data_IF_462801701967
#
_entry.id   IF_462801701967
#
_cell.length_a   1.000
_cell.length_b   1.000
_cell.length_c   1.000
_cell.angle_alpha   90.00
_cell.angle_beta   90.00
_cell.angle_gamma   90.00
#
_symmetry.space_group_name_H-M   'P 1'
#
loop_
_entity.id
_entity.type
_entity.pdbx_description
1 polymer ?
#
# COMPACT_ATOMS: atom_id res chain seq x y z
N UNK A 1 -0.66 29.75 -18.41
CA UNK A 1 -1.85 28.86 -18.28
C UNK A 1 -2.70 29.48 -19.52
N UNK A 2 -3.07 28.75 -20.63
CA UNK A 2 -3.80 28.46 -21.71
C UNK A 2 -5.15 27.89 -21.40
N UNK A 3 -6.07 28.77 -20.47
CA UNK A 3 -7.40 28.44 -19.98
C UNK A 3 -8.19 28.39 -20.99
N UNK A 4 -8.13 28.60 -22.00
CA UNK A 4 -8.76 28.35 -22.88
C UNK A 4 -9.62 26.93 -23.54
N UNK A 5 -8.96 25.72 -23.29
CA UNK A 5 -9.74 24.96 -23.59
C UNK A 5 -10.48 24.48 -22.51
N UNK A 6 -11.30 23.69 -23.23
CA UNK A 6 -12.23 23.10 -22.54
C UNK A 6 -12.27 21.69 -21.91
N UNK A 7 -12.84 21.74 -19.92
CA UNK A 7 -12.00 20.98 -19.51
C UNK A 7 -12.43 19.59 -19.82
N UNK A 8 -13.48 18.96 -20.42
CA UNK A 8 -13.33 17.92 -21.42
C UNK A 8 -12.65 17.70 -22.66
N UNK A 9 -12.17 18.67 -22.94
CA UNK A 9 -11.07 18.42 -24.08
C UNK A 9 -9.88 18.03 -23.41
N UNK A 10 -9.20 18.97 -22.54
CA UNK A 10 -7.81 19.04 -22.30
C UNK A 10 -7.92 17.08 -21.33
N UNK A 11 -9.15 16.63 -20.56
CA UNK A 11 -9.29 15.32 -20.08
C UNK A 11 -8.94 13.73 -21.24
N UNK A 12 -9.45 14.49 -22.34
CA UNK A 12 -9.30 13.68 -22.83
C UNK A 12 -8.28 13.75 -24.14
N UNK A 13 -7.85 14.55 -24.00
CA UNK A 13 -6.46 14.79 -24.79
C UNK A 13 -5.39 13.82 -23.85
N UNK A 14 -5.21 14.47 -22.61
CA UNK A 14 -4.86 13.46 -21.31
C UNK A 14 -4.53 11.89 -21.71
N UNK A 15 -5.59 11.51 -21.67
CA UNK A 15 -6.32 10.68 -21.56
C UNK A 15 -5.53 9.55 -22.65
N UNK A 16 -6.10 10.08 -24.01
CA UNK A 16 -5.22 9.61 -24.87
C UNK A 16 -3.67 9.52 -25.52
N UNK A 17 -3.06 10.80 -24.48
CA UNK A 17 -1.86 10.91 -24.42
C UNK A 17 -0.89 9.91 -23.53
N UNK A 18 -1.82 9.68 -22.42
CA UNK A 18 -0.64 8.28 -21.42
C UNK A 18 -1.16 7.00 -21.72
N UNK A 19 -2.37 6.65 -22.43
CA UNK A 19 -2.43 5.93 -23.11
C UNK A 19 -1.96 5.09 -24.15
N UNK A 20 -1.40 6.07 -24.88
CA UNK A 20 -0.29 5.59 -26.37
C UNK A 20 0.93 5.78 -25.57
N UNK A 21 1.42 6.79 -24.35
CA UNK A 21 2.78 6.93 -23.86
C UNK A 21 2.67 5.19 -23.10
N UNK A 22 2.01 4.74 -22.32
CA UNK A 22 2.06 2.70 -21.90
C UNK A 22 2.23 1.87 -22.98
N UNK A 23 1.55 2.32 -24.37
CA UNK A 23 1.64 1.26 -25.39
C UNK A 23 2.84 0.95 -25.96
N UNK A 24 3.21 2.30 -26.10
CA UNK A 24 4.78 2.85 -26.69
C UNK A 24 6.02 2.28 -25.79
N UNK A 25 6.95 1.36 -26.64
CA UNK A 25 8.14 1.17 -25.57
C UNK A 25 9.15 1.76 -25.32
N UNK A 26 9.57 2.14 -24.21
CA UNK A 26 10.50 3.32 -23.95
C UNK A 26 10.38 4.51 -24.41
N UNK A 27 8.96 5.08 -24.28
CA UNK A 27 8.00 6.28 -23.99
C UNK A 27 8.43 7.41 -22.79
N UNK A 28 8.47 8.43 -23.08
CA UNK A 28 8.78 9.34 -21.77
C UNK A 28 7.98 8.92 -20.43
N UNK A 29 6.79 8.18 -20.45
CA UNK A 29 6.69 7.25 -19.24
C UNK A 29 7.23 6.34 -18.94
N UNK A 30 8.09 5.47 -19.44
CA UNK A 30 9.08 4.55 -19.41
C UNK A 30 10.21 5.45 -18.44
N UNK A 31 11.22 6.31 -19.18
CA UNK A 31 11.90 6.59 -19.10
C UNK A 31 11.86 7.73 -17.42
N UNK A 32 10.81 8.29 -17.92
CA UNK A 32 10.36 9.40 -16.14
C UNK A 32 10.41 7.70 -14.87
N UNK A 33 9.71 7.07 -15.54
CA UNK A 33 9.70 6.08 -14.03
C UNK A 33 10.92 5.41 -13.56
N UNK A 34 11.44 5.10 -14.89
CA UNK A 34 13.19 4.19 -14.05
C UNK A 34 13.73 5.40 -13.68
N UNK A 35 14.06 6.43 -13.84
CA UNK A 35 14.63 7.47 -13.03
C UNK A 35 14.20 7.94 -11.84
N UNK A 36 12.91 7.61 -11.46
CA UNK A 36 12.36 8.13 -10.66
C UNK A 36 12.21 6.98 -9.72
N UNK A 37 12.10 5.83 -9.78
CA UNK A 37 12.08 5.04 -9.01
C UNK A 37 13.38 3.87 -8.76
N UNK A 38 14.56 3.79 -9.85
CA UNK A 38 15.62 3.36 -9.60
C UNK A 38 16.70 3.79 -8.76
N UNK A 39 16.72 5.39 -7.60
CA UNK A 39 16.99 5.77 -7.07
C UNK A 39 17.04 6.15 -6.05
N UNK A 40 15.75 6.04 -5.56
CA UNK A 40 15.10 6.51 -4.18
C UNK A 40 15.48 5.84 -3.29
N UNK A 41 16.14 6.42 -2.06
CA UNK A 41 16.82 5.99 -1.05
C UNK A 41 15.71 6.67 -0.11
N UNK A 42 14.37 6.24 0.24
CA UNK A 42 13.69 6.67 1.32
C UNK A 42 12.21 6.51 0.86
N UNK A 43 11.13 6.39 1.78
CA UNK A 43 9.82 6.03 1.61
C UNK A 43 9.11 7.07 0.18
N UNK A 44 9.74 8.49 -0.04
CA UNK A 44 9.15 9.37 -1.65
C UNK A 44 9.95 9.11 -1.97
N UNK A 45 9.58 9.33 -3.25
CA UNK A 45 10.34 9.71 -4.68
C UNK A 45 10.41 11.30 -4.46
N UNK A 46 11.89 11.16 -5.48
CA UNK A 46 12.30 12.77 -5.76
C UNK A 46 11.70 13.36 -6.87
N UNK A 47 10.68 14.28 -6.97
CA UNK A 47 9.76 14.65 -8.39
C UNK A 47 11.06 15.74 -8.84
N UNK A 48 11.57 15.03 -9.78
CA UNK A 48 12.68 15.98 -10.22
C UNK A 48 11.79 16.38 -11.18
N UNK A 49 12.50 17.88 -11.41
CA UNK A 49 11.58 18.95 -12.67
C UNK A 49 11.96 18.25 -14.40
N UNK A 50 13.01 17.64 -14.14
CA UNK A 50 13.55 16.66 -15.24
C UNK A 50 13.06 16.07 -15.87
N UNK A 51 11.91 15.37 -14.76
CA UNK A 51 11.26 14.06 -14.77
C UNK A 51 9.91 14.36 -15.46
N UNK A 52 9.98 15.53 -16.93
CA UNK A 52 8.81 16.49 -17.23
C UNK A 52 7.00 15.90 -16.99
N UNK A 53 7.30 14.44 -17.34
CA UNK A 53 5.85 14.26 -18.07
C UNK A 53 5.19 13.62 -16.06
N UNK A 54 6.02 12.64 -15.35
CA UNK A 54 5.49 12.98 -14.00
C UNK A 54 5.30 14.06 -13.13
N UNK A 55 6.03 14.91 -13.29
CA UNK A 55 6.84 16.40 -12.45
C UNK A 55 5.31 17.03 -12.78
N UNK A 56 4.98 17.14 -13.96
CA UNK A 56 3.49 17.62 -14.61
C UNK A 56 2.27 17.04 -14.48
N UNK A 57 1.90 16.31 -14.34
CA UNK A 57 1.27 15.31 -13.65
C UNK A 57 0.75 15.24 -12.12
N UNK A 58 2.07 15.18 -11.31
CA UNK A 58 1.51 15.07 -9.54
C UNK A 58 2.52 16.18 -9.09
N UNK A 59 3.18 17.33 -9.69
CA UNK A 59 3.39 18.22 -8.56
C UNK A 59 2.51 19.18 -7.95
N UNK A 60 1.16 18.75 -8.30
CA UNK A 60 -0.09 19.44 -7.98
C UNK A 60 -1.23 18.45 -8.17
N UNK A 61 -1.55 17.54 -6.81
CA UNK A 61 -2.34 16.71 -7.11
C UNK A 61 -3.64 16.76 -7.49
N UNK A 62 -4.15 17.97 -7.48
CA UNK A 62 -5.96 18.38 -7.89
C UNK A 62 -5.65 18.12 -9.21
N UNK A 63 -4.72 18.90 -10.18
CA UNK A 63 -4.61 18.49 -11.53
C UNK A 63 -4.52 16.82 -11.83
N UNK A 64 -3.61 15.66 -11.15
CA UNK A 64 -3.61 14.49 -11.40
C UNK A 64 -5.30 13.83 -10.86
N UNK A 65 -6.01 14.78 -9.72
CA UNK A 65 -7.69 14.48 -9.69
C UNK A 65 -8.47 15.30 -10.94
N UNK A 66 -8.18 16.09 -11.44
CA UNK A 66 -9.09 16.74 -12.24
C UNK A 66 -9.29 16.28 -13.48
N UNK A 67 -7.64 15.64 -14.28
CA UNK A 67 -7.70 14.91 -15.48
C UNK A 67 -8.24 13.00 -15.41
N UNK A 68 -8.45 13.19 -13.86
CA UNK A 68 -8.54 11.47 -14.05
C UNK A 68 -7.44 10.80 -13.98
N UNK A 69 -6.32 10.77 -14.38
CA UNK A 69 -4.44 10.78 -14.72
C UNK A 69 -4.58 8.92 -14.39
N UNK A 70 -5.32 8.65 -13.11
CA UNK A 70 -5.21 6.82 -13.06
C UNK A 70 -5.83 6.31 -13.92
N UNK A 71 -6.73 6.78 -14.55
CA UNK A 71 -7.82 5.84 -15.53
C UNK A 71 -7.12 5.58 -16.54
N UNK A 72 -6.90 6.17 -17.84
CA UNK A 72 -5.77 5.87 -19.18
C UNK A 72 -5.11 4.70 -18.66
N UNK A 73 -3.99 4.97 -17.49
CA UNK A 73 -3.11 3.59 -17.31
C UNK A 73 -3.66 2.58 -16.64
N UNK A 74 -4.65 2.84 -15.95
CA UNK A 74 -5.37 1.91 -15.36
C UNK A 74 -6.13 0.49 -16.02
N UNK A 75 -6.58 1.09 -16.91
CA UNK A 75 -7.56 0.67 -17.94
C UNK A 75 -6.61 0.46 -19.11
N UNK A 76 -5.83 0.76 -19.55
CA UNK A 76 -4.64 0.43 -20.22
C UNK A 76 -3.86 -0.74 -20.16
N UNK A 77 -3.38 -0.47 -18.77
CA UNK A 77 -2.68 -1.70 -18.22
C UNK A 77 -3.46 -2.86 -18.07
N UNK A 78 -4.99 -2.91 -17.77
CA UNK A 78 -6.03 -3.92 -17.79
C UNK A 78 -6.20 -4.55 -19.36
N UNK A 79 -6.36 -3.56 -20.09
CA UNK A 79 -6.88 -4.26 -21.71
C UNK A 79 -5.10 -5.28 -22.26
N UNK A 80 -4.20 -4.76 -21.88
CA UNK A 80 -3.07 -5.65 -22.00
C UNK A 80 -3.07 -6.99 -21.56
N UNK A 81 -3.51 -6.66 -20.52
CA UNK A 81 -3.71 -8.05 -19.13
C UNK A 81 -4.71 -9.14 -20.01
N UNK A 82 -5.92 -8.31 -20.12
CA UNK A 82 -6.67 -9.00 -21.36
C UNK A 82 -6.65 -9.30 -22.67
N UNK A 83 -5.94 -8.43 -23.18
CA UNK A 83 -5.32 -9.16 -24.44
C UNK A 83 -4.31 -10.62 -24.44
N UNK A 84 -3.18 -10.37 -23.79
CA UNK A 84 -2.75 -11.35 -23.48
C UNK A 84 -3.25 -12.62 -22.69
N UNK A 85 -4.56 -12.82 -22.66
CA UNK A 85 -5.72 -14.12 -22.17
C UNK A 85 -6.03 -14.78 -23.56
N UNK A 86 -6.42 -13.45 -24.40
CA UNK A 86 -6.74 -14.05 -25.54
C UNK A 86 -6.11 -14.16 -26.99
N UNK A 87 -4.74 -14.22 -26.63
CA UNK A 87 -3.39 -14.59 -27.55
C UNK A 87 -2.91 -16.09 -27.29
N UNK A 88 -2.79 -16.67 -28.07
CA UNK A 88 -2.46 -17.54 -28.13
C UNK A 88 -0.71 -18.09 -27.71
N UNK A 89 -0.55 -17.19 -27.20
CA UNK A 89 1.18 -17.49 -26.52
C UNK A 89 1.03 -16.46 -25.43
N UNK A 90 0.78 -16.51 -23.97
CA UNK A 90 1.03 -15.64 -23.06
C UNK A 90 2.64 -15.94 -22.59
N UNK A 91 3.30 -14.33 -23.13
CA UNK A 91 4.55 -14.14 -22.56
C UNK A 91 4.90 -14.15 -21.18
N UNK A 92 4.30 -13.82 -20.22
CA UNK A 92 4.62 -13.25 -19.16
C UNK A 92 4.63 -14.95 -18.50
N UNK A 93 4.13 -15.98 -18.78
CA UNK A 93 4.17 -17.02 -18.27
C UNK A 93 5.38 -17.86 -18.57
N UNK A 94 6.09 -17.08 -19.85
CA UNK A 94 7.53 -17.53 -19.81
C UNK A 94 8.68 -17.08 -20.36
N UNK A 95 8.59 -15.57 -20.38
CA UNK A 95 9.93 -14.79 -20.11
C UNK A 95 10.07 -14.59 -18.37
N UNK A 96 11.41 -14.25 -18.07
CA UNK A 96 11.87 -14.12 -17.20
C UNK A 96 12.52 -12.54 -17.19
N UNK A 97 11.27 -11.59 -16.93
CA UNK A 97 11.85 -9.57 -16.82
C UNK A 97 12.76 -9.87 -15.59
N UNK A 98 13.10 -10.92 -15.01
CA UNK A 98 14.70 -10.40 -13.74
C UNK A 98 15.86 -10.92 -14.00
N UNK A 99 15.67 -11.89 -15.34
CA UNK A 99 16.56 -13.38 -15.56
C UNK A 99 18.26 -12.36 -14.96
N UNK A 100 19.02 -12.86 -14.54
CA UNK A 100 20.54 -12.09 -14.14
C UNK A 100 21.29 -11.97 -15.61
N UNK A 101 20.86 -11.96 -16.51
CA UNK A 101 21.50 -12.14 -17.93
C UNK A 101 21.36 -10.83 -18.79
N UNK A 102 19.74 -10.08 -17.96
CA UNK A 102 19.15 -8.91 -18.46
C UNK A 102 19.78 -7.95 -17.68
N UNK A 103 19.78 -6.93 -18.75
CA UNK A 103 20.78 -5.56 -18.00
C UNK A 103 19.69 -5.01 -16.85
N UNK A 104 20.45 -4.39 -15.82
CA UNK A 104 19.70 -3.71 -15.16
C UNK A 104 18.87 -2.90 -15.40
N UNK A 105 17.78 -2.59 -15.03
CA UNK A 105 16.32 -2.08 -14.93
C UNK A 105 15.26 -2.40 -16.70
N UNK A 106 15.95 -3.44 -17.49
CA UNK A 106 15.05 -4.48 -18.43
C UNK A 106 13.91 -4.90 -17.70
N UNK A 107 13.55 -4.84 -16.99
CA UNK A 107 12.10 -4.60 -16.00
C UNK A 107 11.17 -3.41 -16.44
N UNK A 108 12.06 -2.11 -16.98
CA UNK A 108 11.47 -0.72 -17.03
C UNK A 108 10.48 -1.04 -18.77
N UNK A 109 11.22 -1.56 -19.49
CA UNK A 109 10.61 -2.09 -21.18
C UNK A 109 9.62 -2.68 -20.73
N UNK A 110 8.67 -2.84 -20.27
CA UNK A 110 7.73 -3.91 -19.33
C UNK A 110 6.53 -3.21 -19.71
N UNK A 111 5.53 -2.76 -20.31
CA UNK A 111 4.18 -2.36 -19.56
C UNK A 111 3.25 -2.67 -18.83
N UNK A 112 3.07 -3.66 -18.34
CA UNK A 112 2.35 -4.19 -16.77
C UNK A 112 3.48 -3.88 -15.68
N UNK A 113 4.86 -3.60 -15.76
CA UNK A 113 5.87 -3.33 -14.29
C UNK A 113 5.59 -1.79 -14.50
N UNK A 114 5.35 -0.84 -15.79
CA UNK A 114 5.25 0.36 -16.12
C UNK A 114 3.96 0.56 -15.49
N UNK A 115 2.92 0.45 -15.89
CA UNK A 115 1.72 0.09 -15.01
C UNK A 115 1.34 0.48 -13.62
N UNK A 116 2.10 -0.61 -12.87
CA UNK A 116 2.12 -0.77 -11.28
C UNK A 116 3.10 0.15 -10.90
N UNK A 117 4.68 0.42 -11.38
CA UNK A 117 5.14 1.30 -10.66
C UNK A 117 4.38 2.92 -11.10
N UNK A 118 4.06 3.26 -11.69
CA UNK A 118 2.79 4.52 -12.07
C UNK A 118 1.68 4.37 -10.92
N UNK A 119 1.04 4.25 -10.39
CA UNK A 119 0.12 3.70 -9.32
C UNK A 119 1.14 3.53 -8.15
N UNK A 120 1.94 2.88 -8.03
CA UNK A 120 3.06 2.93 -6.80
C UNK A 120 3.48 4.86 -6.96
N UNK A 121 3.82 5.55 -7.82
CA UNK A 121 4.65 7.01 -7.39
C UNK A 121 2.49 7.92 -7.67
N UNK A 122 1.57 7.15 -8.27
CA UNK A 122 0.32 7.70 -7.52
C UNK A 122 -0.10 7.88 -6.23
N UNK A 123 0.08 7.30 -5.58
CA UNK A 123 -0.33 6.51 -4.19
C UNK A 123 0.77 7.72 -3.26
N UNK A 124 2.19 7.06 -3.90
CA UNK A 124 2.97 7.91 -2.67
C UNK A 124 2.93 9.42 -2.58
N UNK A 125 2.70 10.02 -3.90
CA UNK A 125 2.87 11.17 -4.39
C UNK A 125 1.50 12.23 -3.32
N UNK A 126 0.50 10.92 -4.02
CA UNK A 126 -1.37 11.56 -3.11
C UNK A 126 -0.90 11.32 -1.37
N UNK A 127 -0.62 10.75 -1.00
CA UNK A 127 -0.24 10.71 0.50
C UNK A 127 0.67 11.86 1.04
N UNK A 128 1.85 12.22 0.20
CA UNK A 128 2.46 13.43 0.14
C UNK A 128 1.64 14.26 0.28
N UNK A 129 1.30 14.70 -0.81
CA UNK A 129 0.28 15.76 -0.33
C UNK A 129 -1.46 15.58 0.44
N UNK A 130 -1.58 14.75 1.07
CA UNK A 130 -2.55 14.95 1.86
C UNK A 130 -3.68 14.52 1.23
N UNK A 131 -3.75 13.74 0.31
CA UNK A 131 -4.71 13.90 -1.03
C UNK A 131 -6.06 12.32 0.21
N UNK A 132 -7.07 12.88 0.18
CA UNK A 132 -8.73 11.83 0.77
C UNK A 132 -8.95 11.05 -0.12
N UNK A 133 -8.92 11.23 -1.79
CA UNK A 133 -9.73 10.63 -2.07
C UNK A 133 -8.59 9.43 -2.94
N UNK A 134 -8.91 8.24 -2.87
CA UNK A 134 -8.25 6.76 -3.05
C UNK A 134 -8.65 6.00 -3.91
N UNK A 135 -9.54 5.84 -5.03
CA UNK A 135 -10.53 5.04 -5.23
C UNK A 135 -9.54 4.43 -6.54
N UNK A 136 -8.62 4.76 -6.65
CA UNK A 136 -7.60 4.27 -8.19
C UNK A 136 -6.82 2.82 -7.36
N UNK A 137 -6.65 2.53 -5.78
CA UNK A 137 -5.91 1.95 -5.59
C UNK A 137 -7.12 0.43 -5.83
N UNK A 138 -8.44 0.65 -6.24
CA UNK A 138 -8.99 -0.86 -6.56
C UNK A 138 -8.55 -1.52 -8.22
N UNK A 139 -7.44 -0.35 -9.12
CA UNK A 139 -6.57 -0.75 -9.99
C UNK A 139 -5.86 -2.56 -9.16
N UNK A 140 -5.20 -1.99 -8.38
CA UNK A 140 -3.98 -3.03 -7.77
C UNK A 140 -5.14 -4.50 -7.63
N UNK A 141 -6.23 -4.44 -6.99
CA UNK A 141 -6.90 -5.64 -7.19
C UNK A 141 -7.65 -5.79 -8.57
N UNK A 142 -7.93 -4.53 -9.40
CA UNK A 142 -8.46 -5.54 -10.51
C UNK A 142 -6.77 -6.14 -11.54
N UNK A 143 -6.23 -5.43 -11.29
CA UNK A 143 -4.77 -6.41 -12.19
C UNK A 143 -4.30 -7.59 -11.58
N UNK A 144 -4.40 -7.99 -10.39
CA UNK A 144 -4.75 -8.75 -9.79
C UNK A 144 -5.23 -10.22 -10.04
N UNK A 145 -6.44 -9.78 -10.50
CA UNK A 145 -7.45 -10.78 -10.76
C UNK A 145 -7.32 -10.90 -11.93
N UNK A 146 -6.91 -10.19 -13.34
CA UNK A 146 -6.59 -10.69 -14.55
C UNK A 146 -5.03 -11.03 -14.62
N UNK A 147 -4.04 -11.00 -13.77
CA UNK A 147 -3.35 -12.02 -13.47
C UNK A 147 -3.47 -12.95 -13.20
N UNK A 148 -4.26 -13.21 -12.14
CA UNK A 148 -4.47 -14.39 -11.66
C UNK A 148 -4.96 -15.84 -12.78
N UNK A 149 -6.17 -14.82 -13.43
CA UNK A 149 -6.83 -15.76 -14.67
C UNK A 149 -5.98 -16.07 -15.42
N UNK A 150 -5.11 -15.38 -16.00
CA UNK A 150 -3.97 -15.85 -17.44
C UNK A 150 -2.85 -16.81 -16.63
N UNK A 151 -2.68 -16.40 -15.17
CA UNK A 151 -1.39 -17.12 -14.02
C UNK A 151 -1.68 -18.63 -14.89
N UNK A 152 -0.39 -19.11 -15.62
CA UNK A 152 -0.03 -20.55 -15.96
C UNK A 152 1.67 -20.94 -15.85
N UNK A 153 1.20 -22.20 -15.07
CA UNK A 153 2.40 -22.54 -14.95
C UNK A 153 2.73 -23.35 -15.93
N UNK A 154 4.24 -22.75 -16.82
CA UNK A 154 4.57 -24.15 -18.29
C UNK A 154 5.73 -24.87 -18.38
N UNK A 155 6.16 -25.40 -18.87
CA UNK A 155 7.68 -26.14 -19.04
C UNK A 155 8.81 -25.03 -19.32
N UNK A 156 8.33 -23.83 -19.05
CA UNK A 156 9.50 -22.02 -19.35
C UNK A 156 9.13 -22.21 -17.53
N UNK A 157 8.23 -22.03 -16.82
CA UNK A 157 8.33 -21.53 -15.26
C UNK A 157 8.86 -22.69 -14.53
N UNK A 158 9.87 -22.54 -13.42
CA UNK A 158 9.83 -23.02 -12.21
C UNK A 158 9.20 -23.09 -11.05
N UNK A 159 8.51 -23.84 -10.33
CA UNK A 159 7.53 -23.53 -9.82
C UNK A 159 8.11 -23.53 -8.06
N UNK A 160 9.08 -24.07 -7.91
CA UNK A 160 9.89 -23.76 -7.06
C UNK A 160 10.94 -22.53 -6.62
N UNK A 161 10.95 -21.50 -8.19
CA UNK A 161 11.95 -20.44 -7.47
C UNK A 161 11.13 -19.38 -6.43
N UNK A 162 11.74 -18.18 -6.79
CA UNK A 162 10.97 -17.01 -5.78
C UNK A 162 9.84 -16.45 -6.24
N UNK A 163 10.28 -16.30 -7.79
CA UNK A 163 8.87 -16.02 -8.87
C UNK A 163 9.17 -17.20 -9.68
N UNK A 164 7.85 -18.02 -9.98
CA UNK A 164 8.04 -18.97 -10.93
C UNK A 164 7.96 -18.80 -12.30
N UNK A 165 7.11 -17.62 -12.49
CA UNK A 165 6.96 -16.81 -14.05
C UNK A 165 6.81 -14.83 -13.56
N UNK A 166 6.73 -14.37 -14.76
CA UNK A 166 6.69 -12.97 -14.43
C UNK A 166 4.91 -12.53 -14.22
N UNK A 167 4.24 -13.02 -14.23
CA UNK A 167 3.05 -12.93 -13.54
C UNK A 167 3.32 -12.77 -11.79
N UNK A 168 4.08 -14.39 -11.10
CA UNK A 168 4.81 -13.95 -9.66
C UNK A 168 5.13 -12.95 -9.44
N UNK A 169 6.44 -12.01 -10.24
CA UNK A 169 7.33 -10.70 -10.26
C UNK A 169 6.43 -9.19 -9.77
N UNK A 170 5.05 -9.43 -10.96
CA UNK A 170 3.96 -8.77 -10.82
C UNK A 170 3.22 -8.47 -10.06
N UNK A 171 2.72 -9.50 -9.40
CA UNK A 171 2.11 -9.38 -8.00
C UNK A 171 2.65 -9.40 -6.89
N UNK A 172 4.35 -9.82 -6.92
CA UNK A 172 4.82 -9.50 -5.43
C UNK A 172 5.05 -8.12 -5.30
N UNK A 173 5.36 -7.27 -6.86
CA UNK A 173 5.68 -5.79 -6.66
C UNK A 173 4.17 -5.22 -6.14
N UNK A 174 3.48 -5.53 -6.59
CA UNK A 174 2.04 -4.95 -5.82
C UNK A 174 1.59 -5.07 -4.50
N UNK A 175 1.85 -6.23 -3.98
CA UNK A 175 2.12 -6.79 -2.37
C UNK A 175 3.28 -5.68 -2.15
N UNK A 176 4.64 -5.70 -2.06
CA UNK A 176 5.48 -4.98 -1.53
C UNK A 176 5.36 -3.43 -1.89
N UNK A 177 4.71 -2.98 -2.57
CA UNK A 177 4.57 -1.47 -2.54
C UNK A 177 2.91 -1.56 -2.14
N UNK A 178 2.39 -1.92 -1.84
CA UNK A 178 0.85 -1.47 -0.84
C UNK A 178 1.56 -1.81 1.01
N UNK A 179 3.00 -2.84 1.29
CA UNK A 179 3.33 -2.96 2.14
C UNK A 179 4.32 -1.53 2.61
N UNK A 180 4.79 -0.92 1.70
CA UNK A 180 5.58 0.56 1.78
C UNK A 180 4.17 1.67 2.17
N UNK A 181 3.45 1.40 0.97
CA UNK A 181 2.49 2.30 1.77
C UNK A 181 1.96 2.26 2.94
N UNK A 182 2.04 1.12 3.77
CA UNK A 182 2.08 1.55 5.06
C UNK A 182 2.59 1.59 6.22
N UNK A 183 3.95 1.27 5.82
CA UNK A 183 5.00 1.96 6.76
C UNK A 183 5.41 3.34 6.27
N UNK A 184 4.55 3.97 5.08
CA UNK A 184 4.27 5.63 4.97
C UNK A 184 3.76 5.94 6.19
N UNK A 185 2.86 5.46 6.42
CA UNK A 185 1.52 5.44 7.19
C UNK A 185 2.26 5.66 8.82
N UNK A 186 3.03 4.41 9.20
CA UNK A 186 3.60 3.95 9.88
C UNK A 186 5.25 5.00 10.22
N UNK A 187 5.87 5.37 9.66
CA UNK A 187 6.75 6.76 9.66
C UNK A 187 6.43 7.64 9.95
N UNK A 188 4.91 8.39 9.50
CA UNK A 188 4.54 9.26 10.05
C UNK A 188 3.77 9.32 11.06
N UNK A 189 3.29 7.81 11.49
CA UNK A 189 2.65 8.37 12.80
C UNK A 189 3.79 7.71 14.25
N UNK A 190 4.61 7.60 13.95
CA UNK A 190 5.98 7.37 14.41
C UNK A 190 5.87 8.74 15.46
N UNK A 191 6.16 8.33 16.89
CA UNK A 191 6.37 10.20 17.47
C UNK A 191 7.89 10.41 16.85
N UNK A 192 8.05 11.73 16.31
CA UNK A 192 9.62 12.21 16.91
C UNK A 192 10.49 11.91 17.51
N UNK A 193 11.13 11.16 17.20
CA UNK A 193 12.50 10.43 18.33
C UNK A 193 13.16 11.43 19.26
N UNK A 194 12.57 12.95 18.60
CA UNK A 194 13.49 14.03 18.93
C UNK A 194 12.80 14.70 19.76
N UNK A 195 11.53 14.59 20.48
CA UNK A 195 10.48 14.98 21.51
C UNK A 195 10.68 14.41 22.58
N UNK A 196 11.20 15.00 23.71
CA UNK A 196 11.23 14.97 25.06
C UNK A 196 9.83 13.73 25.49
N UNK A 197 10.32 12.45 26.30
CA UNK A 197 9.29 11.87 27.13
C UNK A 197 8.17 12.59 27.82
N UNK A 198 7.49 13.05 27.38
CA UNK A 198 6.27 13.85 27.91
C UNK A 198 4.92 14.29 26.82
N UNK A 199 5.12 14.34 25.30
CA UNK A 199 3.82 14.81 24.98
C UNK A 199 3.77 13.71 23.75
N UNK A 200 3.45 12.86 23.77
CA UNK A 200 2.53 12.01 23.10
C UNK A 200 0.73 12.42 23.03
N UNK A 201 0.59 13.90 22.58
CA UNK A 201 -0.95 13.96 22.64
C UNK A 201 -1.55 13.14 21.53
N UNK A 202 -1.78 12.25 20.91
CA UNK A 202 -3.04 11.22 20.44
C UNK A 202 -3.63 10.68 20.42
N UNK A 203 -4.70 11.09 21.59
CA UNK A 203 -6.22 10.23 22.05
C UNK A 203 -7.17 11.27 22.03
N UNK A 204 -7.74 11.09 20.66
CA UNK A 204 -9.15 11.80 20.46
C UNK A 204 -10.09 10.82 21.70
N UNK A 205 -10.30 11.87 22.80
CA UNK A 205 -11.13 11.07 23.86
C UNK A 205 -12.59 11.33 22.75
N UNK A 206 -13.69 9.98 22.58
CA UNK A 206 -14.48 10.05 22.03
C UNK A 206 -15.85 10.13 23.23
N UNK A 207 -16.37 11.88 22.98
CA UNK A 207 -17.13 12.36 24.79
C UNK A 207 -18.37 11.24 24.25
N UNK A 208 -18.57 10.81 26.20
CA UNK A 208 -19.93 10.33 26.03
C UNK A 208 -20.64 11.40 26.98
N UNK A 209 -21.68 12.04 26.82
CA UNK A 209 -22.32 12.73 27.47
C UNK A 209 -22.44 12.65 28.71
N UNK A 210 -22.35 13.58 29.62
CA UNK A 210 -23.14 14.20 30.71
C UNK A 210 -22.91 15.62 31.18
N UNK A 211 -23.84 16.28 31.85
CA UNK A 211 -23.59 17.80 32.07
C UNK A 211 -23.61 18.08 33.22
N UNK A 212 -23.83 19.55 34.16
CA UNK A 212 -22.74 20.33 34.43
C UNK A 212 -23.05 20.43 35.89
N UNK A 213 -21.93 20.60 36.53
CA UNK A 213 -21.99 21.32 37.80
C UNK A 213 -20.85 22.47 38.58
N UNK A 214 -21.00 23.16 38.38
CA UNK A 214 -20.88 24.51 38.98
C UNK A 214 -19.27 24.58 40.26
N UNK A 215 -18.84 26.10 39.64
CA UNK A 215 -17.89 27.21 40.14
C UNK A 215 -17.12 26.74 41.59
N UNK A 216 -15.79 27.18 41.57
CA UNK A 216 -15.34 28.09 42.52
C UNK A 216 -14.07 29.17 42.41
N UNK A 217 -14.01 30.49 42.58
CA UNK A 217 -13.17 31.40 42.25
C UNK A 217 -12.21 31.13 43.16
N UNK A 218 -10.71 31.44 42.86
CA UNK A 218 -9.71 32.19 44.01
C UNK A 218 -9.29 32.79 42.96
N UNK A 219 -9.05 34.02 43.11
CA UNK A 219 -7.90 35.36 42.59
C UNK A 219 -6.62 35.39 43.41
N UNK A 220 -5.64 35.55 42.90
CA UNK A 220 -4.69 36.00 43.79
C UNK A 220 -4.27 37.04 42.63
N UNK A 221 -3.98 38.13 42.47
CA UNK A 221 -2.92 39.29 41.84
C UNK A 221 -1.18 39.56 42.23
N UNK A 222 -0.44 39.29 41.72
CA UNK A 222 0.40 39.79 41.67
C UNK A 222 1.02 40.31 40.28
N UNK A 223 0.88 41.73 40.23
CA UNK A 223 1.82 42.63 38.83
C UNK A 223 3.78 42.68 39.71
N UNK A 224 4.78 42.54 38.75
CA UNK A 224 5.19 43.49 38.23
C UNK A 224 6.12 43.26 37.44
N UNK A 225 6.66 44.42 36.17
CA UNK A 225 7.67 44.98 35.45
C UNK A 225 8.45 43.75 34.92
N UNK A 226 8.84 43.46 33.26
CA UNK A 226 9.07 44.77 32.59
C UNK A 226 10.47 44.97 32.03
N UNK A 227 10.82 44.16 31.05
CA UNK A 227 11.99 44.04 29.96
C UNK A 227 11.40 43.42 28.70
N UNK A 228 12.10 44.46 27.66
CA UNK A 228 11.46 44.16 26.13
C UNK A 228 12.63 43.58 26.23
N UNK A 229 12.77 42.37 25.21
CA UNK A 229 13.43 41.41 24.61
C UNK A 229 12.95 40.83 23.02
N UNK A 230 13.29 41.20 22.46
CA UNK A 230 13.05 41.43 20.57
C UNK A 230 12.49 39.95 20.08
N UNK A 231 11.46 39.84 19.49
CA UNK A 231 10.89 38.22 19.25
C UNK A 231 11.64 37.62 18.03
N UNK A 232 12.12 36.62 18.78
CA UNK A 232 12.87 35.27 17.96
C UNK A 232 11.76 34.73 17.23
N UNK A 233 11.53 34.98 15.94
CA UNK A 233 10.55 33.65 14.88
C UNK A 233 11.69 32.92 14.76
N UNK A 234 11.60 32.17 15.61
CA UNK A 234 11.65 30.65 15.16
C UNK A 234 10.98 29.54 16.06
N UNK A 235 9.93 29.07 15.46
CA UNK A 235 8.83 27.78 16.13
C UNK A 235 7.66 27.57 15.61
N UNK A 236 7.47 26.81 14.22
CA UNK A 236 5.72 26.35 14.43
C UNK A 236 5.56 25.62 13.44
N UNK A 237 6.57 25.73 12.11
CA UNK A 237 6.42 24.71 10.86
C UNK A 237 6.05 23.18 11.22
N UNK A 238 6.93 22.56 12.20
CA UNK A 238 7.25 21.07 12.29
C UNK A 238 5.99 20.61 12.95
N UNK A 239 5.65 21.34 14.43
CA UNK A 239 4.10 20.59 14.79
C UNK A 239 3.04 20.55 14.51
N UNK A 240 2.84 21.98 13.87
CA UNK A 240 1.55 22.14 12.58
C UNK A 240 1.27 20.95 11.53
N UNK A 241 2.75 20.89 10.69
CA UNK A 241 2.79 19.83 9.38
C UNK A 241 2.51 18.46 10.31
N UNK A 242 2.82 18.05 11.50
CA UNK A 242 2.96 16.52 11.90
C UNK A 242 1.18 16.42 12.90
N UNK A 243 0.57 17.67 12.95
CA UNK A 243 -0.66 17.94 13.65
C UNK A 243 -1.60 17.57 12.37
N UNK A 244 -1.55 17.93 11.36
CA UNK A 244 -2.16 18.12 10.11
C UNK A 244 -2.14 16.55 9.34
N UNK A 245 -0.80 15.90 9.67
CA UNK A 245 -1.04 14.08 8.78
C UNK A 245 -1.97 13.88 9.64
N UNK A 246 -2.36 13.45 11.00
CA UNK A 246 -2.69 12.77 12.10
C UNK A 246 -4.43 12.76 11.52
N UNK A 247 -5.46 13.75 10.88
CA UNK A 247 -6.44 13.64 10.56
C UNK A 247 -6.19 13.01 9.11
N UNK A 248 -5.19 12.87 8.18
CA UNK A 248 -5.34 12.35 7.14
C UNK A 248 -4.86 10.70 7.25
N UNK A 249 -4.28 10.24 8.15
CA UNK A 249 -3.89 8.99 8.39
C UNK A 249 -4.36 8.23 9.53
N UNK A 250 -5.39 8.98 10.69
CA UNK A 250 -6.22 8.91 11.03
C UNK A 250 -7.16 8.10 10.71
N UNK A 251 -7.70 6.29 12.01
CA UNK A 251 -8.82 5.51 11.41
C UNK A 251 -10.04 6.14 11.94
N UNK A 252 -10.73 6.39 11.46
CA UNK A 252 -12.01 6.98 11.96
C UNK A 252 -13.44 5.78 12.18
N UNK A 253 -12.81 4.68 11.58
CA UNK A 253 -13.52 3.25 11.67
C UNK A 253 -12.88 2.23 11.29
N UNK A 254 -13.34 1.15 12.01
CA UNK A 254 -12.60 -0.41 11.28
C UNK A 254 -13.99 -1.44 10.64
N UNK A 255 -15.18 -0.57 10.17
CA UNK A 255 -15.71 -0.98 8.60
C UNK A 255 -15.00 -1.42 7.62
N UNK A 256 -15.44 -1.98 6.80
CA UNK A 256 -13.82 -2.65 5.63
C UNK A 256 -14.63 -1.64 3.83
N UNK A 257 -15.56 -0.80 3.99
CA UNK A 257 -15.39 0.08 3.02
C UNK A 257 -14.60 0.72 2.62
N UNK A 258 -14.16 0.41 1.37
CA UNK A 258 -12.62 1.36 1.16
C UNK A 258 -13.19 2.97 0.86
N UNK A 259 -14.22 3.04 0.48
CA UNK A 259 -14.54 4.21 -0.06
C UNK A 259 -14.33 5.53 1.34
N UNK A 260 -14.77 4.56 2.54
CA UNK A 260 -14.83 5.42 3.78
C UNK A 260 -13.63 5.92 4.40
N UNK A 261 -12.26 5.25 3.50
CA UNK A 261 -11.09 5.04 4.48
C UNK A 261 -10.32 6.32 3.77
N UNK A 262 -8.84 6.23 4.48
CA UNK A 262 -7.79 7.23 4.00
C UNK A 262 -6.96 6.13 3.02
N UNK A 263 -6.54 6.54 2.58
CA UNK A 263 -4.98 5.68 1.50
C UNK A 263 -4.19 4.35 2.68
N UNK A 264 -3.75 4.51 3.34
CA UNK A 264 -3.43 3.29 4.21
C UNK A 264 -4.43 2.34 4.55
N UNK A 265 -5.76 3.07 5.15
CA UNK A 265 -6.61 1.80 5.56
C UNK A 265 -7.68 1.18 4.36
N UNK A 266 -7.64 1.96 3.05
CA UNK A 266 -8.00 1.29 1.57
C UNK A 266 -6.70 0.43 1.06
N UNK A 267 -5.55 0.61 1.38
CA UNK A 267 -4.50 -0.37 1.28
C UNK A 267 -4.44 -1.49 2.14
N UNK A 268 -4.95 -1.38 3.56
CA UNK A 268 -4.90 -2.16 4.27
C UNK A 268 -6.20 -3.90 3.57
N UNK A 269 -7.12 -3.22 3.18
CA UNK A 269 -7.95 -3.52 2.97
C UNK A 269 -7.98 -3.99 0.92
N UNK A 270 -7.07 -3.29 0.25
CA UNK A 270 -6.89 -3.95 -1.13
C UNK A 270 -5.47 -4.90 -0.59
N UNK A 271 -4.95 -4.94 0.09
CA UNK A 271 -3.77 -5.97 0.30
C UNK A 271 -4.60 -7.20 0.53
N UNK A 272 -5.63 -7.68 1.82
CA UNK A 272 -5.99 -8.65 1.89
C UNK A 272 -7.26 -9.23 0.52
N UNK A 273 -7.17 -7.97 -0.08
CA UNK A 273 -8.45 -8.55 -0.99
C UNK A 273 -7.57 -9.13 -2.16
N UNK A 274 -6.14 -8.64 -2.62
CA UNK A 274 -5.58 -9.43 -3.66
C UNK A 274 -4.99 -10.35 -2.81
N UNK A 275 -4.66 -10.53 -1.69
CA UNK A 275 -4.24 -11.72 -1.08
C UNK A 275 -5.37 -12.91 -1.22
N UNK A 276 -6.24 -12.74 -0.96
CA UNK A 276 -7.82 -13.40 -1.13
C UNK A 276 -8.02 -14.18 -2.60
N UNK A 277 -7.65 -13.15 -3.29
CA UNK A 277 -7.55 -13.53 -5.19
C UNK A 277 -6.43 -14.92 -5.46
N UNK A 278 -5.15 -14.56 -4.61
CA UNK A 278 -3.88 -15.10 -5.40
C UNK A 278 -4.20 -16.48 -4.55
N UNK A 279 -4.06 -16.68 -3.03
CA UNK A 279 -4.78 -17.86 -2.67
C UNK A 279 -5.75 -18.86 -3.09
N UNK A 280 -6.53 -18.27 -3.40
CA UNK A 280 -7.82 -18.89 -4.24
C UNK A 280 -7.40 -19.35 -5.89
N UNK A 281 -6.25 -18.79 -6.24
CA UNK A 281 -5.72 -19.40 -7.79
C UNK A 281 -5.26 -20.59 -7.96
N UNK A 282 -6.08 -21.71 -8.35
CA UNK A 282 -5.05 -23.12 -7.91
C UNK A 282 -3.80 -23.37 -9.20
N UNK A 283 -3.61 -22.75 -9.95
CA UNK A 283 -2.31 -22.62 -10.97
C UNK A 283 -1.10 -22.19 -10.03
N UNK A 284 -1.29 -20.83 -9.23
CA UNK A 284 -0.42 -20.43 -8.33
C UNK A 284 0.43 -21.53 -7.66
N UNK A 285 1.25 -21.34 -7.36
CA UNK A 285 2.41 -22.83 -6.71
C UNK A 285 2.49 -22.23 -5.02
N UNK A 286 2.14 -23.34 -4.32
CA UNK A 286 1.91 -22.95 -3.10
C UNK A 286 3.10 -22.41 -2.10
N UNK A 287 4.12 -22.66 -2.76
CA UNK A 287 5.38 -21.82 -2.13
C UNK A 287 5.10 -20.13 -2.54
N UNK A 288 4.92 -19.75 -3.83
CA UNK A 288 4.64 -18.32 -3.98
C UNK A 288 3.63 -18.22 -3.25
N UNK A 289 2.67 -18.74 -2.88
CA UNK A 289 0.94 -18.18 -1.81
C UNK A 289 1.68 -18.41 -0.72
N UNK A 290 2.73 -18.91 0.23
CA UNK A 290 3.14 -19.00 1.40
C UNK A 290 3.93 -17.62 1.75
N UNK A 291 4.93 -17.36 0.60
CA UNK A 291 5.76 -16.01 0.34
C UNK A 291 5.13 -14.62 0.65
N UNK A 292 3.75 -14.84 -0.52
CA UNK A 292 3.22 -13.71 -0.20
C UNK A 292 2.39 -13.23 1.07
N UNK A 293 1.82 -14.82 1.37
CA UNK A 293 1.25 -14.90 3.12
C UNK A 293 1.63 -14.38 3.99
N UNK A 294 3.78 -14.70 4.11
CA UNK A 294 4.58 -14.29 5.32
C UNK A 294 4.61 -12.83 4.69
N UNK A 295 5.03 -12.13 3.41
CA UNK A 295 4.90 -10.94 3.34
C UNK A 295 3.20 -9.50 3.87
N UNK A 296 2.75 -10.38 3.97
CA UNK A 296 1.28 -9.64 4.43
C UNK A 296 0.93 -9.55 6.17
N UNK A 297 1.96 -10.93 6.93
CA UNK A 297 1.87 -11.09 7.82
C UNK A 297 3.01 -10.30 8.90
N UNK A 298 3.89 -10.24 7.89
CA UNK A 298 5.09 -9.34 8.58
C UNK A 298 4.59 -8.14 8.69
N UNK A 299 4.09 -7.32 7.61
CA UNK A 299 3.40 -6.39 7.31
C UNK A 299 2.38 -5.96 9.00
N UNK A 300 1.84 -6.65 9.01
CA UNK A 300 1.11 -7.22 10.27
C UNK A 300 2.00 -6.74 11.73
N UNK A 301 2.54 -7.46 11.29
CA UNK A 301 3.66 -7.83 12.53
C UNK A 301 4.38 -6.73 12.78
N UNK A 302 5.00 -5.78 11.96
CA UNK A 302 5.65 -4.40 12.06
C UNK A 302 4.77 -3.34 12.68
N UNK A 303 3.66 -3.62 12.44
CA UNK A 303 2.44 -2.47 13.12
C UNK A 303 2.82 -3.18 14.05
N UNK A 304 2.16 -4.06 15.06
CA UNK A 304 1.93 -4.98 16.09
C UNK A 304 3.23 -4.21 17.18
N UNK A 305 4.10 -4.23 16.75
CA UNK A 305 5.66 -3.49 17.06
C UNK A 305 5.60 -2.40 18.30
N UNK A 306 4.19 -1.70 17.82
CA UNK A 306 3.81 -0.44 18.49
C UNK A 306 3.42 -0.60 19.74
N UNK A 307 2.76 0.39 20.79
CA UNK A 307 2.42 0.06 21.81
C UNK A 307 0.25 -0.37 21.23
N UNK A 308 0.20 -1.08 22.14
CA UNK A 308 -1.55 -1.29 22.24
C UNK A 308 -2.44 0.06 22.01
N UNK A 309 -3.48 -0.06 21.18
CA UNK A 309 -4.08 1.11 20.97
C UNK A 309 -3.68 2.61 20.40
N UNK A 310 -1.82 2.14 19.88
CA UNK A 310 -1.55 3.35 18.75
C UNK A 310 -2.49 3.48 17.60
N UNK A 311 -1.97 3.74 17.18
CA UNK A 311 -3.00 4.17 15.32
C UNK A 311 -2.17 2.73 14.45
N UNK A 312 -0.63 2.65 14.53
CA UNK A 312 0.38 1.51 13.95
C UNK A 312 -1.15 0.10 14.56
N UNK A 313 -0.87 0.10 15.94
CA UNK A 313 -1.55 -1.12 17.02
C UNK A 313 -3.13 -1.11 16.14
N UNK A 314 -4.14 -0.03 16.00
CA UNK A 314 -5.25 0.32 14.75
C UNK A 314 -5.50 -0.58 13.53
N UNK A 315 -4.47 -0.33 13.04
CA UNK A 315 -4.15 -0.85 11.58
C UNK A 315 -3.55 -2.02 11.39
N UNK A 316 -3.19 -2.72 12.33
CA UNK A 316 -3.36 -4.12 12.76
C UNK A 316 -4.41 -4.78 12.23
N UNK A 317 -5.12 -4.70 13.53
CA UNK A 317 -6.63 -4.69 14.04
C UNK A 317 -7.28 -4.63 12.72
N UNK A 318 -7.47 -3.75 12.12
CA UNK A 318 -8.06 -3.70 10.53
C UNK A 318 -7.60 -4.35 9.72
N UNK A 319 -6.60 -4.68 9.30
CA UNK A 319 -5.85 -6.05 8.45
C UNK A 319 -6.08 -7.47 9.16
N UNK A 320 -6.43 -7.70 10.27
CA UNK A 320 -7.01 -8.94 11.05
C UNK A 320 -8.26 -9.32 10.49
N UNK A 321 -8.89 -7.76 10.86
CA UNK A 321 -10.80 -7.73 10.60
C UNK A 321 -10.95 -8.10 9.02
N UNK A 322 -9.70 -7.49 8.26
CA UNK A 322 -10.00 -8.02 7.06
C UNK A 322 -9.76 -9.73 6.51
N UNK A 323 -9.06 -10.09 7.18
CA UNK A 323 -8.56 -11.89 7.38
C UNK A 323 -9.54 -12.19 7.66
N UNK A 324 -10.29 -12.04 8.82
CA UNK A 324 -10.89 -12.60 9.58
C UNK A 324 -12.69 -12.45 8.63
N UNK A 325 -12.97 -11.10 8.12
CA UNK A 325 -14.11 -10.95 7.17
C UNK A 325 -14.04 -12.34 5.85
N UNK A 326 -12.84 -12.03 5.36
CA UNK A 326 -12.42 -12.98 4.42
C UNK A 326 -12.57 -14.33 4.71
N UNK A 327 -12.20 -14.35 5.31
CA UNK A 327 -12.42 -16.42 6.30
C UNK A 327 -14.06 -16.32 6.00
N UNK A 328 -14.79 -15.27 6.73
CA UNK A 328 -16.67 -15.40 7.54
C UNK A 328 -17.74 -15.39 6.85
N UNK A 329 -17.12 -14.70 5.14
CA UNK A 329 -18.05 -14.65 4.12
C UNK A 329 -18.25 -15.70 3.38
N UNK A 330 -19.66 -16.09 3.67
CA UNK A 330 -20.72 -16.95 3.16
C UNK A 330 -20.22 -17.51 1.22
N UNK A 331 -19.83 -16.19 0.66
CA UNK A 331 -19.37 -16.74 -0.44
C UNK A 331 -17.98 -16.74 -0.55
N UNK A 332 -17.15 -16.80 0.87
CA UNK A 332 -15.33 -17.55 0.85
C UNK A 332 -15.59 -18.48 -0.01
N UNK A 333 -14.58 -18.47 -0.78
CA UNK A 333 -14.34 -19.60 -1.75
C UNK A 333 -13.73 -20.77 -0.72
N UNK A 334 -14.23 -21.98 -0.53
CA UNK A 334 -13.33 -22.79 0.59
C UNK A 334 -11.74 -23.15 -0.06
N UNK A 335 -11.44 -22.88 -1.34
CA UNK A 335 -9.79 -22.97 -1.81
C UNK A 335 -9.39 -22.02 -0.61
N UNK A 336 -9.58 -20.32 -0.90
CA UNK A 336 -9.13 -19.55 -0.04
C UNK A 336 -8.82 -20.25 1.76
N UNK A 337 -9.61 -20.80 2.38
CA UNK A 337 -9.58 -20.88 3.47
C UNK A 337 -8.80 -22.52 3.84
N UNK A 338 -8.71 -23.01 2.99
CA UNK A 338 -7.82 -24.36 3.04
C UNK A 338 -6.37 -24.34 2.14
N UNK A 339 -6.08 -23.10 1.35
CA UNK A 339 -4.86 -22.63 0.92
C UNK A 339 -4.51 -21.97 1.68
N UNK A 340 -5.00 -21.06 2.70
CA UNK A 340 -4.80 -20.36 3.73
C UNK A 340 -4.31 -21.68 4.60
N UNK A 341 -5.04 -22.21 5.34
CA UNK A 341 -4.49 -22.95 6.69
C UNK A 341 -3.56 -23.84 6.00
N UNK A 342 -3.44 -24.43 4.45
CA UNK A 342 -2.17 -25.44 3.99
C UNK A 342 -0.80 -24.29 4.27
N UNK A 343 -1.04 -23.01 3.80
CA UNK A 343 0.63 -22.33 3.65
C UNK A 343 0.60 -21.77 5.15
N UNK A 344 -0.29 -21.60 6.15
CA UNK A 344 0.18 -21.55 7.31
C UNK A 344 0.57 -22.32 7.95
N UNK A 345 0.28 -23.84 8.25
CA UNK A 345 0.58 -24.80 8.50
C UNK A 345 1.91 -25.61 7.66
N UNK A 346 1.93 -25.21 6.74
CA UNK A 346 3.11 -26.37 5.30
C UNK A 346 4.48 -26.03 6.06
N UNK A 347 5.25 -27.10 6.10
CA UNK A 347 6.43 -27.20 6.59
C UNK A 347 6.97 -26.82 4.99
N UNK A 348 7.74 -25.91 5.00
CA UNK A 348 8.17 -25.46 3.85
C UNK A 348 9.24 -26.06 3.19
N UNK A 349 9.15 -27.13 2.39
CA UNK A 349 10.08 -27.88 2.06
C UNK A 349 10.78 -29.82 2.49
N UNK A 350 9.44 -29.51 3.68
CA UNK A 350 10.20 -30.62 4.48
C UNK A 350 10.37 -30.19 5.81
N UNK A 351 10.66 -28.61 6.32
CA UNK A 351 11.43 -28.17 7.12
C UNK A 351 10.49 -27.39 8.01
N UNK A 352 10.21 -28.03 9.04
CA UNK A 352 9.40 -27.25 10.04
C UNK A 352 9.27 -25.71 10.56
N UNK A 353 10.52 -25.56 10.60
CA UNK A 353 11.39 -24.11 10.47
C UNK A 353 11.20 -22.98 9.76
N UNK A 354 10.33 -23.46 8.39
CA UNK A 354 10.22 -22.03 7.67
C UNK A 354 8.78 -21.98 7.12
N UNK A 355 8.00 -22.78 7.87
CA UNK A 355 6.40 -22.19 7.52
C UNK A 355 5.96 -21.09 8.30
N UNK A 356 4.87 -20.91 7.56
CA UNK A 356 4.50 -18.94 7.79
C UNK A 356 4.53 -18.92 9.15
N UNK A 357 3.51 -19.80 9.72
CA UNK A 357 3.39 -19.44 11.35
C UNK A 357 4.50 -20.14 11.92
N UNK A 358 5.34 -20.68 11.49
CA UNK A 358 7.34 -20.46 12.69
C UNK A 358 7.39 -19.40 11.95
N UNK A 359 7.75 -18.73 11.30
CA UNK A 359 8.87 -17.41 10.72
C UNK A 359 8.17 -16.53 11.61
N UNK A 360 7.00 -16.37 11.75
CA UNK A 360 6.20 -15.17 12.41
C UNK A 360 6.28 -15.32 13.54
N UNK A 361 6.26 -16.36 14.49
CA UNK A 361 6.40 -16.67 15.79
C UNK A 361 8.07 -16.56 16.02
N UNK A 362 8.75 -16.82 15.13
CA UNK A 362 10.51 -16.38 15.01
C UNK A 362 10.53 -14.73 15.06
N UNK A 363 9.55 -14.20 14.33
CA UNK A 363 10.43 -12.50 14.02
C UNK A 363 9.52 -12.06 15.46
N UNK A 364 8.26 -12.53 15.98
CA UNK A 364 8.16 -12.10 16.75
C UNK A 364 8.70 -11.77 18.34
N UNK A 365 9.82 -11.50 18.41
CA UNK A 365 10.52 -11.06 19.00
C UNK A 365 9.95 -10.34 20.50
N UNK A 366 9.01 -9.73 20.46
CA UNK A 366 8.66 -9.05 21.41
C UNK A 366 7.26 -9.61 21.93
N UNK A 367 6.87 -10.95 21.20
CA UNK A 367 5.84 -11.49 21.81
C UNK A 367 4.34 -10.61 22.18
N UNK A 368 4.64 -10.10 20.47
CA UNK A 368 3.59 -8.92 20.48
C UNK A 368 1.62 -9.80 20.25
N UNK A 369 1.40 -11.60 20.23
CA UNK A 369 0.63 -12.00 20.83
C UNK A 369 -0.12 -12.21 18.92
N UNK A 370 0.31 -11.99 18.08
CA UNK A 370 0.15 -11.62 16.74
C UNK A 370 -0.29 -13.51 16.42
N UNK A 371 0.75 -14.29 16.42
CA UNK A 371 0.42 -15.62 16.48
C UNK A 371 -0.98 -16.12 17.11
N UNK A 372 -1.13 -15.90 18.26
CA UNK A 372 -2.39 -16.49 18.95
C UNK A 372 -3.66 -16.18 17.53
N UNK A 373 -3.70 -14.71 17.60
CA UNK A 373 -4.69 -14.05 17.16
C UNK A 373 -4.78 -14.71 15.78
N UNK A 374 -3.83 -14.65 15.04
CA UNK A 374 -4.02 -15.74 13.73
C UNK A 374 -4.80 -17.25 13.64
N UNK A 375 -3.72 -18.04 15.27
CA UNK A 375 -4.24 -19.30 15.12
C UNK A 375 -5.89 -19.11 15.69
N UNK A 376 -6.28 -18.27 16.27
CA UNK A 376 -7.58 -18.26 16.95
C UNK A 376 -8.54 -18.08 15.61
N UNK A 377 -8.27 -16.66 14.18
CA UNK A 377 -8.79 -16.48 13.72
C UNK A 377 -8.65 -17.62 12.06
N UNK A 378 -7.64 -18.25 11.71
CA UNK A 378 -7.80 -19.47 10.94
C UNK A 378 -8.55 -20.61 11.42
N UNK A 379 -8.19 -20.72 12.98
CA UNK A 379 -8.91 -21.78 13.82
C UNK A 379 -7.92 -22.85 13.56
N UNK A 380 -6.79 -23.04 13.71
CA UNK A 380 -5.47 -23.65 13.79
C UNK A 380 -5.28 -24.15 15.41
N UNK A 381 -5.54 -25.55 15.43
CA UNK A 381 -5.69 -25.95 16.53
C UNK A 381 -3.96 -26.92 16.83
N UNK A 382 -3.58 -26.73 17.61
CA UNK A 382 -1.90 -27.18 17.77
C UNK A 382 -1.45 -28.59 18.69
#
# INVERSE_FOLDING_TARGET
RDDSLDKGLRRDVTHRYLRELLKAENSLLYRDLERNTAGGSGWYYKLERENRLVYALFSDFDRAVSLDVYKPIGDGTREILQDKRESTVDEYNKRRLTEQEKEEGYIYSDPLFVGIQYFDLLVREAFKQKVDWHVWLSYYESFTREICRNYRITEYSDPDAEWPNDYSRLLYEMISNMRDWIHMMEEEASPDIDNKPGDASWVVNVSSDEEPETQSECRSDTENDGEQEEPSEHISESENDSQEYGDYIGLTSTNLDKNDKNIPGATAIAIFSCHKEILSTPSIPTKFKAYITMSVFECVLDLRKYERGSLQWKYSELMLNCLKDNLSDERTDQSYKQSLVSVYEEEFNGHPEYGVRSEIRTNDLQGTGLVSDLDEIIGYES
#
